data_IF_382639668349
#
_entry.id   IF_382639668349
#
_cell.length_a   1.000
_cell.length_b   1.000
_cell.length_c   1.000
_cell.angle_alpha   90.00
_cell.angle_beta   90.00
_cell.angle_gamma   90.00
#
_symmetry.space_group_name_H-M   'P 1'
#
loop_
_entity.id
_entity.type
_entity.pdbx_description
1 polymer ?
#
# COMPACT_ATOMS: atom_id res chain seq x y z
N UNK A 1 2.01 -82.94 37.43
CA UNK A 1 3.16 -82.55 36.82
C UNK A 1 3.56 -81.13 37.35
N UNK A 2 4.84 -80.93 37.78
CA UNK A 2 5.64 -79.58 37.91
C UNK A 2 5.59 -78.69 37.16
N UNK A 3 5.60 -77.54 37.44
CA UNK A 3 6.80 -76.11 37.32
C UNK A 3 5.97 -74.96 37.46
N UNK A 4 6.63 -74.17 38.49
CA UNK A 4 6.57 -72.33 38.83
C UNK A 4 7.08 -71.60 37.52
N UNK A 5 6.97 -70.34 38.04
CA UNK A 5 7.41 -69.45 37.69
C UNK A 5 6.56 -68.30 36.66
N UNK A 6 6.71 -66.57 36.76
CA UNK A 6 7.38 -66.01 37.50
C UNK A 6 6.78 -64.42 36.81
N UNK A 7 6.68 -63.77 37.49
CA UNK A 7 7.03 -61.89 37.58
C UNK A 7 6.66 -60.90 36.11
N UNK A 8 5.91 -60.06 36.39
CA UNK A 8 6.21 -58.66 35.75
C UNK A 8 5.85 -58.49 34.51
N UNK A 9 5.45 -57.72 33.51
CA UNK A 9 5.48 -56.43 32.63
C UNK A 9 4.87 -55.75 32.92
N UNK A 10 5.72 -54.53 33.32
CA UNK A 10 5.28 -52.94 33.58
C UNK A 10 5.44 -52.09 31.91
N UNK A 11 4.62 -51.74 31.71
CA UNK A 11 5.12 -50.36 30.88
C UNK A 11 3.76 -49.74 30.63
N UNK A 12 3.39 -48.49 30.72
CA UNK A 12 2.28 -47.41 30.21
C UNK A 12 3.01 -46.39 28.88
N UNK A 13 2.87 -45.85 28.53
CA UNK A 13 2.95 -44.39 27.88
C UNK A 13 1.74 -44.07 26.59
N UNK A 14 0.72 -43.31 26.69
CA UNK A 14 0.43 -42.10 27.09
C UNK A 14 0.07 -41.40 25.48
N UNK A 15 -0.47 -40.52 25.11
CA UNK A 15 -0.63 -39.44 24.02
C UNK A 15 -1.77 -39.86 23.24
N UNK A 16 -2.63 -38.57 22.99
CA UNK A 16 -2.78 -37.32 23.37
C UNK A 16 -4.02 -36.90 22.48
N UNK A 17 -4.75 -36.24 23.33
CA UNK A 17 -6.14 -35.72 22.73
C UNK A 17 -5.29 -33.98 21.63
N UNK A 18 -5.82 -34.08 20.63
CA UNK A 18 -5.53 -33.27 19.68
C UNK A 18 -6.22 -32.02 19.96
N UNK A 19 -5.77 -30.71 20.79
CA UNK A 19 -6.36 -30.02 21.16
C UNK A 19 -5.99 -29.30 19.50
N UNK A 20 -6.84 -28.31 18.26
CA UNK A 20 -7.16 -27.61 17.60
C UNK A 20 -6.46 -26.34 17.84
N UNK A 21 -5.72 -25.81 17.51
CA UNK A 21 -5.25 -24.35 17.79
C UNK A 21 -5.88 -23.16 16.90
N UNK A 22 -6.70 -22.79 17.52
CA UNK A 22 -6.96 -21.28 16.14
C UNK A 22 -6.18 -20.72 16.68
N UNK A 23 -4.70 -20.80 15.77
CA UNK A 23 -3.99 -19.57 15.65
C UNK A 23 -5.07 -18.65 14.68
N UNK A 24 -5.11 -17.40 15.81
CA UNK A 24 -5.63 -16.10 15.61
C UNK A 24 -4.25 -15.52 14.69
N UNK A 25 -4.50 -15.65 13.30
CA UNK A 25 -3.81 -14.78 12.63
C UNK A 25 -3.86 -13.51 12.85
N UNK A 26 -2.58 -13.45 13.49
CA UNK A 26 -1.83 -11.62 14.14
C UNK A 26 -1.45 -11.02 12.68
N UNK A 27 -2.35 -9.61 12.62
CA UNK A 27 -2.49 -9.30 11.41
C UNK A 27 -0.68 -8.67 11.66
N UNK A 28 0.00 -8.87 10.22
CA UNK A 28 1.41 -9.08 10.07
C UNK A 28 1.69 -7.38 10.65
N UNK A 29 2.24 -6.78 11.45
CA UNK A 29 2.43 -5.55 11.77
C UNK A 29 2.61 -5.01 10.71
N UNK A 30 2.35 -3.71 9.99
CA UNK A 30 2.11 -3.40 8.61
C UNK A 30 3.60 -3.17 8.76
N UNK A 31 4.39 -3.32 7.74
CA UNK A 31 5.49 -2.76 7.89
C UNK A 31 5.68 -1.29 7.92
N UNK A 32 5.88 -0.57 8.72
CA UNK A 32 5.91 1.16 8.43
C UNK A 32 6.22 1.26 7.25
N UNK A 33 5.94 1.91 6.02
CA UNK A 33 6.68 2.16 4.82
C UNK A 33 7.62 3.24 5.46
N UNK A 34 8.32 3.41 4.99
CA UNK A 34 9.81 4.25 5.55
C UNK A 34 9.48 5.78 4.86
N UNK A 35 9.01 5.98 5.29
CA UNK A 35 8.53 7.86 4.69
C UNK A 35 9.63 8.69 4.68
N UNK A 36 9.93 8.47 3.35
CA UNK A 36 10.86 9.95 3.39
C UNK A 36 10.03 11.16 3.08
N UNK A 37 10.09 12.43 4.20
CA UNK A 37 9.55 13.53 3.87
C UNK A 37 10.55 14.85 3.55
N UNK A 38 10.04 15.55 3.18
CA UNK A 38 10.47 16.55 2.94
C UNK A 38 9.89 17.97 3.00
N UNK A 39 10.02 19.63 3.90
CA UNK A 39 9.22 20.28 3.39
C UNK A 39 9.65 21.07 2.44
N UNK A 40 8.96 21.76 1.81
CA UNK A 40 8.87 22.94 0.58
C UNK A 40 8.66 24.24 1.37
N UNK A 41 9.55 25.04 0.91
CA UNK A 41 9.70 26.49 0.96
C UNK A 41 7.67 26.94 0.67
N UNK A 42 6.81 25.97 0.11
CA UNK A 42 5.65 26.30 -0.13
C UNK A 42 4.72 25.76 0.95
N UNK A 43 4.98 25.45 2.55
CA UNK A 43 4.35 25.41 3.09
C UNK A 43 3.66 24.09 3.02
N UNK A 44 3.94 22.81 2.03
CA UNK A 44 3.81 21.93 1.93
C UNK A 44 4.90 20.60 2.29
N UNK A 45 4.29 19.88 2.87
CA UNK A 45 5.41 18.91 3.41
C UNK A 45 5.02 17.33 2.46
N UNK A 46 5.91 16.94 1.43
CA UNK A 46 6.08 16.06 0.93
C UNK A 46 6.73 14.91 1.30
N UNK A 47 5.91 13.56 1.57
CA UNK A 47 6.76 12.02 2.10
C UNK A 47 6.68 11.35 0.97
N UNK A 48 7.18 10.24 0.71
CA UNK A 48 7.41 9.48 -0.85
C UNK A 48 7.90 7.93 0.38
N UNK A 49 6.95 7.47 -0.04
CA UNK A 49 7.63 5.56 0.34
C UNK A 49 7.10 5.08 -0.97
N UNK A 50 7.48 3.43 -0.48
CA UNK A 50 7.48 2.15 -0.80
C UNK A 50 6.77 1.64 -0.22
N UNK A 51 5.54 0.66 -0.66
CA UNK A 51 4.24 0.08 0.02
C UNK A 51 4.71 -1.70 -0.12
N UNK A 52 4.23 -2.27 0.23
CA UNK A 52 4.40 -3.45 0.85
C UNK A 52 4.24 -4.46 -0.32
N UNK A 53 4.03 -3.81 -1.61
CA UNK A 53 4.24 -4.69 -2.64
C UNK A 53 5.45 -4.17 -3.49
N UNK A 54 5.66 -3.09 -3.45
CA UNK A 54 6.88 -1.97 -4.05
C UNK A 54 6.31 -1.38 -4.83
N UNK A 55 5.38 -1.00 -4.64
CA UNK A 55 4.51 0.38 -5.44
C UNK A 55 5.32 1.79 -4.51
N UNK A 56 5.66 2.45 -5.56
CA UNK A 56 6.30 4.00 -4.69
C UNK A 56 5.16 4.40 -4.93
N UNK A 57 4.78 5.35 -3.49
CA UNK A 57 3.63 6.40 -2.71
C UNK A 57 4.11 7.43 -2.51
N UNK A 58 2.87 8.26 -2.54
CA UNK A 58 3.55 10.07 -2.64
C UNK A 58 2.30 10.55 -1.56
N UNK A 59 2.81 11.47 -0.73
CA UNK A 59 1.50 11.90 -0.14
C UNK A 59 2.23 13.33 0.27
N UNK A 60 1.33 14.72 -0.15
CA UNK A 60 1.66 16.00 0.17
C UNK A 60 0.08 16.30 1.36
N UNK A 61 1.44 16.36 2.34
CA UNK A 61 0.20 17.22 3.59
C UNK A 61 0.44 18.98 2.73
N UNK A 62 -0.58 19.71 3.35
CA UNK A 62 -0.44 21.47 3.53
C UNK A 62 -1.04 21.86 4.95
N UNK A 63 -0.11 22.98 5.14
CA UNK A 63 -0.18 23.64 6.29
C UNK A 63 -1.06 23.81 6.37
N UNK A 64 -2.53 24.47 6.01
CA UNK A 64 -3.72 24.33 6.40
C UNK A 64 -4.46 23.98 6.14
N UNK A 65 -3.95 22.48 6.98
CA UNK A 65 -4.98 21.07 6.50
C UNK A 65 -6.32 21.61 6.99
N UNK A 66 -7.55 21.16 6.36
CA UNK A 66 -8.92 20.95 6.83
C UNK A 66 -8.80 19.61 7.14
N UNK A 67 -8.74 18.94 7.25
CA UNK A 67 -9.07 17.59 7.75
C UNK A 67 -9.79 16.46 6.77
N UNK A 68 -9.66 16.66 5.44
CA UNK A 68 -9.86 16.08 3.93
C UNK A 68 -8.81 15.27 3.72
N UNK A 69 -8.80 14.08 3.32
CA UNK A 69 -6.93 13.75 2.34
C UNK A 69 -8.14 13.34 1.21
N UNK A 70 -7.62 13.47 0.06
CA UNK A 70 -7.69 13.01 -1.34
C UNK A 70 -6.53 11.51 -1.62
N UNK A 71 -7.48 10.39 -2.11
CA UNK A 71 -6.79 9.36 -2.66
C UNK A 71 -6.84 9.27 -3.86
N UNK A 72 -5.83 9.30 -4.75
CA UNK A 72 -5.80 9.27 -6.11
C UNK A 72 -5.68 8.11 -7.07
N UNK A 73 -6.07 7.62 -7.75
CA UNK A 73 -6.17 6.65 -8.96
C UNK A 73 -5.54 7.05 -9.98
N UNK A 74 -4.65 7.00 -10.68
CA UNK A 74 -3.84 7.30 -12.03
C UNK A 74 -4.68 5.89 -13.02
N UNK A 75 -4.73 6.60 -14.03
CA UNK A 75 -5.55 5.41 -15.19
C UNK A 75 -4.78 4.40 -15.93
N UNK A 76 -5.21 3.79 -16.78
CA UNK A 76 -3.94 2.47 -17.43
C UNK A 76 -3.14 3.52 -18.30
N UNK A 77 -1.99 2.55 -17.86
CA UNK A 77 -1.09 3.06 -18.17
C UNK A 77 -0.15 1.93 -18.93
N UNK A 78 1.15 1.79 -19.98
CA UNK A 78 1.55 0.70 -20.83
C UNK A 78 2.60 0.24 -19.92
N UNK A 79 2.05 -1.09 -19.76
CA UNK A 79 3.04 -1.92 -18.94
C UNK A 79 4.18 -2.53 -19.86
N UNK A 80 4.63 -2.29 -21.04
CA UNK A 80 5.57 -2.10 -21.51
C UNK A 80 6.48 -1.45 -22.06
N UNK A 81 7.87 -1.33 -22.02
CA UNK A 81 8.53 -0.33 -22.90
C UNK A 81 8.20 0.17 -24.38
N UNK A 82 7.70 1.14 -24.93
CA UNK A 82 7.36 1.04 -26.40
C UNK A 82 8.58 1.47 -27.12
N UNK A 83 8.84 1.25 -28.18
CA UNK A 83 10.01 1.67 -28.79
C UNK A 83 9.48 3.55 -29.76
N UNK A 84 10.18 3.87 -30.35
CA UNK A 84 10.28 5.16 -30.81
C UNK A 84 8.86 4.88 -31.96
N UNK A 85 7.55 4.91 -31.74
CA UNK A 85 6.47 4.55 -32.80
C UNK A 85 5.87 6.05 -33.39
N UNK A 86 5.46 6.05 -34.71
CA UNK A 86 5.22 7.06 -34.87
C UNK A 86 4.01 7.72 -34.85
N UNK A 87 3.49 8.72 -34.68
CA UNK A 87 2.33 9.35 -34.26
C UNK A 87 1.88 8.78 -32.57
N UNK A 88 2.36 7.56 -31.95
CA UNK A 88 1.64 7.12 -30.72
C UNK A 88 2.52 7.21 -29.67
N UNK A 89 3.86 6.97 -30.13
CA UNK A 89 5.11 7.45 -28.79
C UNK A 89 6.13 7.87 -29.76
N UNK A 90 6.16 9.30 -30.64
CA UNK A 90 7.28 9.39 -31.24
C UNK A 90 8.46 9.17 -30.66
N UNK A 91 9.33 9.54 -29.28
CA UNK A 91 10.24 9.04 -28.63
C UNK A 91 10.26 8.30 -27.88
N UNK A 92 9.54 7.08 -27.98
CA UNK A 92 9.28 6.05 -27.27
C UNK A 92 8.85 5.96 -25.98
N UNK A 93 8.51 5.41 -25.18
CA UNK A 93 7.99 5.53 -23.61
C UNK A 93 8.61 4.73 -22.77
N UNK A 94 9.20 4.65 -21.55
CA UNK A 94 9.14 3.58 -20.80
C UNK A 94 8.08 3.50 -20.06
N UNK A 95 8.00 2.38 -19.14
CA UNK A 95 6.83 2.27 -18.60
C UNK A 95 7.42 2.92 -17.03
N UNK A 96 6.26 3.69 -16.36
CA UNK A 96 5.97 5.02 -15.70
C UNK A 96 5.50 4.17 -14.40
N UNK A 97 6.00 4.15 -13.06
CA UNK A 97 5.51 3.59 -12.16
C UNK A 97 5.96 4.93 -11.27
N UNK A 98 5.99 6.02 -11.92
CA UNK A 98 5.87 7.45 -10.54
C UNK A 98 4.33 7.39 -10.24
N UNK A 99 4.39 7.57 -8.75
CA UNK A 99 2.76 7.76 -8.51
C UNK A 99 2.09 9.35 -8.73
N UNK A 100 0.99 9.58 -8.91
CA UNK A 100 0.43 10.84 -8.93
C UNK A 100 -0.43 11.02 -7.93
N UNK A 101 -0.72 11.99 -7.74
CA UNK A 101 -1.31 12.20 -6.45
C UNK A 101 -2.87 13.57 -6.44
N UNK A 102 -2.79 13.97 -8.18
CA UNK A 102 -3.98 14.21 -8.52
C UNK A 102 -3.55 14.48 -10.43
N UNK A 103 -4.56 14.71 -11.11
CA UNK A 103 -4.23 14.27 -12.79
C UNK A 103 -3.56 15.17 -13.35
N UNK A 104 -3.23 16.35 -12.30
CA UNK A 104 -2.25 17.58 -12.84
C UNK A 104 -2.34 18.01 -11.91
N UNK A 105 -0.48 18.95 -12.08
CA UNK A 105 0.20 19.94 -10.82
C UNK A 105 -0.81 21.08 -10.84
N UNK A 106 -1.50 21.21 -11.39
CA UNK A 106 -2.23 22.48 -11.19
C UNK A 106 -3.84 22.23 -10.94
N UNK A 107 -4.22 20.99 -10.87
CA UNK A 107 -5.22 20.65 -9.76
C UNK A 107 -4.59 20.06 -8.71
N UNK A 108 -3.25 19.39 -8.58
CA UNK A 108 -2.95 19.41 -7.29
C UNK A 108 -2.61 20.83 -5.98
N UNK A 109 -2.36 21.60 -7.06
CA UNK A 109 -1.90 22.75 -6.24
C UNK A 109 -3.62 23.51 -6.00
N UNK A 110 -4.37 23.81 -7.36
CA UNK A 110 -5.62 24.38 -6.28
C UNK A 110 -5.76 23.58 -5.27
N UNK A 111 -6.12 21.96 -5.19
CA UNK A 111 -7.00 21.24 -3.80
C UNK A 111 -5.64 21.64 -2.49
N UNK A 112 -4.29 21.66 -2.86
CA UNK A 112 -3.45 22.10 -1.73
C UNK A 112 -3.95 22.91 -0.81
N UNK A 113 -4.15 24.34 -1.71
CA UNK A 113 -4.82 25.55 -1.39
C UNK A 113 -5.66 25.46 -1.01
N UNK A 114 -6.88 24.97 -0.88
CA UNK A 114 -8.28 25.22 -0.44
C UNK A 114 -7.46 24.07 1.32
N UNK A 115 -6.28 23.42 1.57
CA UNK A 115 -6.07 23.06 2.89
C UNK A 115 -6.28 21.30 2.59
N UNK A 116 -6.41 20.46 1.33
CA UNK A 116 -6.86 19.12 1.02
C UNK A 116 -5.66 18.80 0.97
N UNK A 117 -5.58 17.56 1.83
CA UNK A 117 -4.36 16.85 1.76
C UNK A 117 -4.38 15.96 0.45
N UNK A 118 -3.50 15.50 0.02
CA UNK A 118 -2.79 14.42 -1.62
C UNK A 118 -2.52 13.17 -0.98
N UNK A 119 -2.90 12.21 -1.67
CA UNK A 119 -1.72 11.05 -1.78
C UNK A 119 -2.11 9.83 -2.82
N UNK A 120 -1.33 9.20 -3.74
CA UNK A 120 -1.52 8.50 -4.54
C UNK A 120 -0.29 7.62 -4.63
N UNK A 121 -0.62 6.18 -5.15
CA UNK A 121 0.23 4.92 -5.39
C UNK A 121 0.26 4.81 -7.22
N UNK A 122 1.68 4.79 -7.61
CA UNK A 122 2.21 4.49 -8.84
C UNK A 122 2.26 3.04 -9.21
N UNK A 123 1.45 1.74 -8.53
CA UNK A 123 1.37 0.93 -8.58
C UNK A 123 2.45 0.03 -9.12
N UNK A 124 2.51 -1.26 -8.27
CA UNK A 124 3.93 -1.90 -8.84
C UNK A 124 4.01 -2.48 -9.94
N UNK A 125 2.57 -2.72 -10.72
CA UNK A 125 2.10 -3.10 -12.33
C UNK A 125 1.33 -2.58 -12.57
N UNK A 126 2.13 -2.21 -13.93
CA UNK A 126 1.26 -1.09 -15.00
C UNK A 126 -0.04 -2.40 -15.61
N UNK A 127 -0.55 -1.44 -16.38
CA UNK A 127 -1.49 -2.23 -17.29
C UNK A 127 -3.31 -2.63 -16.92
N UNK A 128 -3.96 -3.29 -16.77
CA UNK A 128 -4.75 -3.57 -15.97
C UNK A 128 -4.53 -4.25 -14.81
N UNK A 129 -4.35 -3.28 -13.83
CA UNK A 129 -3.93 -3.57 -12.36
C UNK A 129 -5.18 -2.78 -11.77
N UNK A 130 -5.86 -3.26 -11.77
CA UNK A 130 -7.16 -2.88 -10.35
C UNK A 130 -6.89 -3.10 -9.60
N UNK A 131 -7.05 -4.41 -9.27
CA UNK A 131 -6.75 -5.18 -7.78
C UNK A 131 -5.46 -4.47 -7.04
N UNK A 132 -4.32 -4.44 -7.93
CA UNK A 132 -2.83 -3.39 -7.72
C UNK A 132 -3.54 -2.25 -7.33
N UNK A 133 -3.85 -1.23 -7.51
CA UNK A 133 -4.58 0.10 -7.36
C UNK A 133 -5.28 0.20 -6.05
N UNK A 134 -6.22 -0.64 -6.40
CA UNK A 134 -7.37 -0.21 -5.24
C UNK A 134 -6.11 -0.76 -3.79
N UNK A 135 -5.83 -2.17 -3.80
CA UNK A 135 -4.48 -1.98 -2.99
C UNK A 135 -3.09 -1.13 -2.30
N UNK A 136 -2.88 -0.34 -3.43
CA UNK A 136 -2.05 0.80 -3.47
C UNK A 136 -2.50 1.77 -2.85
N UNK A 137 -3.89 2.08 -2.82
CA UNK A 137 -5.01 2.90 -2.66
C UNK A 137 -5.09 2.94 -1.02
N UNK A 138 -5.20 2.17 -0.98
CA UNK A 138 -5.54 1.46 0.72
C UNK A 138 -4.27 1.51 1.72
N UNK A 139 -2.85 1.15 1.49
CA UNK A 139 -1.88 1.16 1.86
C UNK A 139 -1.25 2.51 2.21
N UNK A 140 -1.29 3.81 1.07
CA UNK A 140 -1.01 5.38 0.84
C UNK A 140 -1.96 5.74 1.96
N UNK A 141 -3.54 5.35 1.66
CA UNK A 141 -4.34 5.91 2.98
C UNK A 141 -4.07 5.49 4.12
N UNK A 142 -3.54 3.97 4.74
CA UNK A 142 -3.19 3.93 5.67
C UNK A 142 -1.77 4.57 6.45
N UNK A 143 -0.95 4.06 5.23
CA UNK A 143 0.44 5.38 5.87
C UNK A 143 0.18 6.94 6.09
N UNK A 144 -1.07 7.14 5.57
CA UNK A 144 -1.30 8.76 5.47
C UNK A 144 -1.94 8.81 6.89
N UNK A 145 -2.69 7.63 7.45
CA UNK A 145 -3.43 8.10 8.55
C UNK A 145 -2.58 7.91 9.59
N UNK A 146 -2.17 7.15 9.74
CA UNK A 146 -0.94 6.71 10.47
C UNK A 146 0.40 7.88 10.86
N UNK A 147 0.45 8.54 10.16
CA UNK A 147 1.76 9.69 10.02
C UNK A 147 0.92 10.68 10.94
N UNK A 148 -0.47 10.84 9.87
CA UNK A 148 -1.17 12.31 9.95
C UNK A 148 -2.72 12.04 10.52
N UNK A 149 -2.41 12.04 12.44
CA UNK A 149 -4.24 11.97 12.98
C UNK A 149 -5.26 12.56 12.68
N UNK A 150 -5.18 13.71 11.83
CA UNK A 150 -5.97 14.97 11.89
C UNK A 150 -6.53 14.70 10.71
N UNK A 151 -6.60 13.21 9.92
CA UNK A 151 -7.44 12.67 8.58
C UNK A 151 -8.81 12.81 9.47
N UNK A 152 -9.71 13.21 8.99
CA UNK A 152 -10.86 13.03 9.41
C UNK A 152 -12.00 12.19 8.59
N UNK A 153 -11.70 12.86 7.35
CA UNK A 153 -12.37 12.33 5.63
C UNK A 153 -11.31 12.14 4.60
N UNK A 154 -12.16 10.71 3.73
CA UNK A 154 -11.24 10.77 3.29
C UNK A 154 -12.14 10.53 1.82
N UNK A 155 -11.81 10.96 0.49
CA UNK A 155 -12.11 10.94 -0.91
C UNK A 155 -11.55 10.28 -2.20
N UNK A 156 -12.26 9.22 -1.92
CA UNK A 156 -10.87 8.02 -3.35
C UNK A 156 -11.68 8.63 -4.81
N UNK A 157 -10.79 8.89 -5.95
CA UNK A 157 -11.29 9.48 -6.82
C UNK A 157 -10.01 9.31 -7.64
N UNK A 158 -10.18 9.27 -9.30
CA UNK A 158 -9.53 8.80 -10.03
C UNK A 158 -9.74 9.00 -11.22
N UNK A 159 -9.16 8.44 -12.43
CA UNK A 159 -9.27 8.80 -14.36
C UNK A 159 -9.09 7.22 -15.18
N UNK A 160 -10.36 6.91 -15.06
CA UNK A 160 -10.51 6.11 -15.90
C UNK A 160 -10.76 4.40 -14.79
N UNK A 161 -9.68 3.90 -14.72
CA UNK A 161 -9.24 2.59 -13.65
C UNK A 161 -9.18 2.90 -12.35
#
# INVERSE_FOLDING_TARGET
>A
MKNTFVKKGLVGLVSTALVAAFAVATPSAAQAADLTCTKASTKVETCTGTDANGAKFEIRMPSNFNGTLYVYSHGIRNNVNLPAIPVIAPAGELINYAPEVAPTEIVATALLKQGYALSGSGVSTQGWSLEEGVDGALQVLQAAKDKYSKVSKVVAWGNSL
#
